data_IF_718714808392
#
_entry.id   IF_718714808392
#
_cell.length_a   1.000
_cell.length_b   1.000
_cell.length_c   1.000
_cell.angle_alpha   90.00
_cell.angle_beta   90.00
_cell.angle_gamma   90.00
#
_symmetry.space_group_name_H-M   'P 1'
#
loop_
_entity.id
_entity.type
_entity.pdbx_description
1 polymer ?
#
# COMPACT_ATOMS: atom_id res chain seq x y z
N UNK A 1 21.57 14.38 18.43
CA UNK A 1 20.88 15.39 18.90
C UNK A 1 19.57 15.61 18.46
N UNK A 2 18.41 15.62 19.14
CA UNK A 2 16.92 15.37 18.56
C UNK A 2 16.82 16.74 18.53
N UNK A 3 16.26 17.23 17.63
CA UNK A 3 15.62 19.04 17.48
C UNK A 3 14.46 18.89 16.73
N UNK A 4 13.85 20.04 18.02
CA UNK A 4 12.40 20.23 17.71
C UNK A 4 12.25 21.77 17.73
N UNK A 5 11.42 21.87 17.10
CA UNK A 5 11.24 23.62 16.22
C UNK A 5 10.64 24.10 17.46
N UNK A 6 10.57 25.20 18.05
CA UNK A 6 9.96 25.82 18.72
C UNK A 6 8.46 26.39 19.01
N UNK A 7 7.88 26.38 17.93
CA UNK A 7 6.45 25.84 17.60
C UNK A 7 5.97 24.78 16.82
N UNK A 8 6.66 23.84 17.27
CA UNK A 8 5.96 22.79 17.23
C UNK A 8 4.97 22.07 18.71
N UNK A 9 3.67 21.77 18.51
CA UNK A 9 2.89 21.03 19.63
C UNK A 9 3.10 19.81 19.59
N UNK A 10 3.72 19.50 20.40
CA UNK A 10 3.56 18.34 20.79
C UNK A 10 3.76 17.45 22.36
N UNK A 11 2.69 16.21 22.48
CA UNK A 11 2.16 15.41 23.71
C UNK A 11 3.24 15.11 24.61
N UNK A 12 3.07 15.33 25.92
CA UNK A 12 4.07 14.97 27.08
C UNK A 12 4.31 13.40 26.85
N UNK A 13 3.69 12.14 26.19
CA UNK A 13 3.92 11.23 26.12
C UNK A 13 4.59 10.68 25.04
N UNK A 14 4.87 11.73 23.62
CA UNK A 14 5.55 11.38 22.77
C UNK A 14 6.81 10.79 23.28
N UNK A 15 7.41 9.54 22.34
CA UNK A 15 9.07 9.33 21.95
C UNK A 15 9.73 9.63 21.14
N UNK A 16 10.71 10.46 21.19
CA UNK A 16 11.62 10.88 19.67
C UNK A 16 12.60 10.30 20.02
N UNK A 17 13.45 8.80 19.61
CA UNK A 17 14.48 9.02 19.37
C UNK A 17 15.49 9.82 18.94
N UNK A 18 17.10 9.32 18.88
CA UNK A 18 18.00 9.85 18.60
C UNK A 18 18.17 10.73 16.92
N UNK A 19 18.58 12.17 17.04
CA UNK A 19 18.77 12.29 15.72
C UNK A 19 17.36 12.90 15.02
N UNK A 20 15.50 12.64 15.69
CA UNK A 20 15.32 12.80 15.33
C UNK A 20 14.79 14.48 14.90
N UNK A 21 14.04 15.16 13.97
CA UNK A 21 14.48 15.80 13.89
C UNK A 21 12.56 16.58 13.39
N UNK A 22 12.20 17.67 14.24
CA UNK A 22 10.58 18.18 13.72
C UNK A 22 10.51 19.25 13.68
N UNK A 23 10.03 19.94 12.22
CA UNK A 23 10.25 21.05 11.78
C UNK A 23 8.94 22.35 12.56
N UNK A 24 8.70 23.57 12.52
CA UNK A 24 7.86 24.10 12.58
C UNK A 24 6.51 23.70 12.48
N UNK A 25 5.13 24.26 13.28
CA UNK A 25 3.81 24.17 13.44
C UNK A 25 3.61 22.77 13.32
N UNK A 26 4.66 21.25 13.82
CA UNK A 26 4.15 20.34 13.76
C UNK A 26 2.97 20.12 14.83
N UNK A 27 2.15 18.94 14.98
CA UNK A 27 1.40 19.39 16.11
C UNK A 27 1.33 17.61 16.20
N UNK A 28 1.88 17.00 17.27
CA UNK A 28 1.94 15.29 17.14
C UNK A 28 1.19 15.12 18.85
N UNK A 29 0.27 14.36 18.76
CA UNK A 29 -0.52 13.74 19.53
C UNK A 29 -0.23 12.79 20.31
N UNK A 30 -1.04 12.26 21.39
CA UNK A 30 -0.80 11.04 22.62
C UNK A 30 0.00 10.06 22.14
N UNK A 31 0.64 8.99 22.52
CA UNK A 31 0.97 7.92 22.44
C UNK A 31 1.49 7.77 20.84
N UNK A 32 2.04 8.42 20.70
CA UNK A 32 3.15 8.24 19.31
C UNK A 32 4.58 8.45 19.58
N UNK A 33 5.21 7.41 18.67
CA UNK A 33 6.81 7.20 18.65
C UNK A 33 7.37 7.46 17.43
N UNK A 34 8.62 8.24 17.53
CA UNK A 34 9.42 8.47 16.06
C UNK A 34 10.82 8.06 16.27
N UNK A 35 11.00 6.96 15.60
CA UNK A 35 12.57 6.41 15.51
C UNK A 35 13.38 7.34 15.27
N UNK A 36 14.55 7.17 15.08
CA UNK A 36 16.05 7.39 15.32
C UNK A 36 16.16 7.63 13.35
N UNK A 37 16.68 9.07 13.35
CA UNK A 37 16.94 9.92 11.89
C UNK A 37 15.72 10.44 11.55
N UNK A 38 14.69 10.07 11.81
CA UNK A 38 13.43 10.34 10.95
C UNK A 38 13.10 12.12 11.13
N UNK A 39 12.75 12.90 9.71
CA UNK A 39 12.86 14.55 9.49
C UNK A 39 11.59 14.71 9.09
N UNK A 40 10.87 15.09 10.01
CA UNK A 40 9.29 16.14 9.99
C UNK A 40 9.19 17.20 9.65
N UNK A 41 9.21 17.21 8.49
CA UNK A 41 9.05 19.49 7.69
C UNK A 41 8.40 19.73 8.36
N UNK A 42 7.79 20.93 8.28
CA UNK A 42 6.97 22.09 8.51
C UNK A 42 5.52 21.17 8.15
N UNK A 43 4.58 22.19 9.35
CA UNK A 43 2.79 21.68 9.12
C UNK A 43 2.58 20.58 9.05
N UNK A 44 3.29 19.56 9.46
CA UNK A 44 2.98 18.12 9.58
C UNK A 44 1.88 17.61 10.70
N UNK A 45 0.83 16.81 11.18
CA UNK A 45 0.32 16.35 11.81
C UNK A 45 0.17 15.24 12.08
N UNK A 46 0.97 14.17 13.25
CA UNK A 46 0.89 12.92 13.45
C UNK A 46 -0.37 12.67 14.88
N UNK A 47 -1.54 12.32 14.31
CA UNK A 47 -2.63 11.96 15.80
C UNK A 47 -2.10 10.82 16.05
N UNK A 48 -3.09 10.60 17.42
CA UNK A 48 -3.29 9.81 18.46
C UNK A 48 -2.26 8.08 17.80
N UNK A 49 -1.56 7.27 18.85
CA UNK A 49 -1.04 5.97 18.66
C UNK A 49 -0.54 5.64 17.39
N UNK A 50 0.17 6.51 16.69
CA UNK A 50 1.10 6.50 15.84
C UNK A 50 2.33 5.93 16.35
N UNK A 51 2.53 4.60 14.86
CA UNK A 51 4.68 4.60 15.68
C UNK A 51 4.99 4.70 13.85
N UNK A 52 6.03 5.34 14.16
CA UNK A 52 7.05 5.67 13.07
C UNK A 52 8.03 4.95 13.02
N UNK A 53 8.96 4.40 12.08
CA UNK A 53 10.11 3.58 12.34
C UNK A 53 10.48 4.53 12.26
N UNK A 54 12.43 4.14 11.57
CA UNK A 54 13.84 5.10 11.45
C UNK A 54 13.99 5.23 9.94
N UNK A 55 14.64 6.77 9.83
CA UNK A 55 15.08 7.17 8.59
C UNK A 55 14.18 7.91 7.73
N UNK A 56 12.59 8.07 8.23
CA UNK A 56 12.00 8.20 7.50
C UNK A 56 12.13 9.73 7.12
N UNK A 57 11.28 10.43 6.06
CA UNK A 57 11.27 11.67 5.63
C UNK A 57 9.79 12.39 5.58
N UNK A 58 9.20 12.77 6.30
CA UNK A 58 7.52 13.40 6.00
C UNK A 58 7.72 14.69 5.41
N UNK A 59 7.33 14.85 4.38
CA UNK A 59 7.40 16.71 3.97
C UNK A 59 5.97 16.96 4.44
N UNK A 60 5.86 18.54 4.09
CA UNK A 60 5.37 19.05 4.60
C UNK A 60 3.96 19.33 4.15
N UNK A 61 2.95 19.28 5.40
CA UNK A 61 1.27 19.34 5.47
C UNK A 61 1.23 17.88 5.46
N UNK A 62 1.70 16.83 5.74
CA UNK A 62 1.02 15.62 5.97
C UNK A 62 0.23 15.02 7.11
N UNK A 63 -0.89 14.72 6.93
CA UNK A 63 -1.50 14.09 7.86
C UNK A 63 -1.38 12.50 8.18
N UNK A 64 -1.17 12.25 9.08
CA UNK A 64 -0.47 10.67 9.32
C UNK A 64 -1.33 10.06 11.03
N UNK A 65 -2.60 9.48 10.92
CA UNK A 65 -3.52 8.92 11.95
C UNK A 65 -4.36 9.95 12.02
N UNK A 66 -5.11 10.46 10.47
CA UNK A 66 -5.81 11.19 11.20
C UNK A 66 -7.03 10.35 11.26
N UNK A 67 -8.29 11.10 11.56
CA UNK A 67 -9.57 10.13 12.01
C UNK A 67 -9.93 9.05 10.46
N UNK A 68 -9.96 8.15 10.88
CA UNK A 68 -10.75 7.18 9.80
C UNK A 68 -11.87 7.77 8.95
N UNK A 69 -12.11 7.86 7.87
CA UNK A 69 -13.18 9.03 7.25
C UNK A 69 -14.38 7.39 6.87
N UNK A 70 -15.50 7.38 8.09
CA UNK A 70 -16.20 6.16 7.70
C UNK A 70 -17.82 7.16 8.56
N UNK A 71 -18.49 7.17 7.58
CA UNK A 71 -19.89 7.36 8.02
C UNK A 71 -20.44 6.95 9.43
N UNK A 72 -20.20 6.04 9.35
CA UNK A 72 -20.89 4.94 10.69
C UNK A 72 -19.77 5.43 12.26
N UNK A 73 -18.57 5.49 11.95
CA UNK A 73 -17.54 6.04 13.03
C UNK A 73 -18.75 7.07 14.01
N UNK A 74 -18.90 6.75 15.07
CA UNK A 74 -19.54 8.11 16.02
C UNK A 74 -18.42 9.26 16.21
N UNK A 75 -18.74 10.00 16.46
CA UNK A 75 -17.45 11.02 17.26
C UNK A 75 -16.62 10.69 18.04
N UNK A 76 -17.40 9.97 19.24
CA UNK A 76 -16.49 9.89 20.30
C UNK A 76 -15.91 8.00 19.66
N UNK A 77 -15.76 7.35 19.05
CA UNK A 77 -15.29 6.06 18.82
C UNK A 77 -13.94 6.01 18.52
N UNK A 78 -13.75 5.17 19.71
CA UNK A 78 -12.39 4.50 20.08
C UNK A 78 -11.88 3.96 18.56
N UNK A 79 -10.50 4.18 17.55
CA UNK A 79 -10.13 3.68 16.29
C UNK A 79 -8.51 3.36 16.84
N UNK A 80 -7.93 2.06 15.85
CA UNK A 80 -6.85 1.53 15.95
C UNK A 80 -5.62 2.24 15.83
N UNK A 81 -4.47 1.80 15.49
CA UNK A 81 -3.20 2.57 15.17
C UNK A 81 -2.95 2.28 13.95
N UNK A 82 -1.93 3.37 13.50
CA UNK A 82 -1.35 3.57 12.07
C UNK A 82 0.18 3.01 12.39
N UNK A 83 0.94 2.39 11.99
CA UNK A 83 2.21 1.88 11.87
C UNK A 83 3.13 2.09 10.59
N UNK A 84 3.68 3.09 10.75
CA UNK A 84 5.17 3.16 9.37
C UNK A 84 5.99 2.47 9.51
N UNK A 85 6.80 1.68 8.69
CA UNK A 85 8.09 1.31 9.16
C UNK A 85 9.19 2.43 8.99
N UNK A 86 10.40 1.75 8.51
CA UNK A 86 11.72 2.60 8.28
C UNK A 86 11.91 3.00 7.08
N UNK A 87 12.23 4.14 6.71
CA UNK A 87 13.35 4.90 5.52
C UNK A 87 12.13 4.76 4.31
N UNK A 88 10.95 5.47 4.51
CA UNK A 88 10.49 5.33 3.62
C UNK A 88 9.94 7.42 3.39
N UNK A 89 9.90 7.69 2.51
CA UNK A 89 9.55 9.32 1.81
C UNK A 89 8.25 9.79 1.43
N UNK A 90 7.28 10.10 2.73
CA UNK A 90 6.04 10.86 2.56
C UNK A 90 5.87 12.05 1.85
N UNK A 91 5.66 12.79 0.65
CA UNK A 91 6.04 13.91 0.57
C UNK A 91 4.45 14.76 1.06
N UNK A 92 4.49 16.09 0.33
CA UNK A 92 3.30 16.73 0.95
C UNK A 92 2.12 16.22 0.65
N UNK A 93 1.30 16.69 1.65
CA UNK A 93 -0.28 16.86 1.74
C UNK A 93 -0.76 14.91 1.51
N UNK A 94 0.68 14.05 2.02
CA UNK A 94 -0.18 12.66 2.46
C UNK A 94 -1.18 12.39 3.55
N UNK A 95 -2.19 11.72 3.25
CA UNK A 95 -3.13 11.39 3.97
C UNK A 95 -3.14 9.89 4.41
N UNK A 96 -2.69 9.39 5.45
CA UNK A 96 -2.98 7.75 5.78
C UNK A 96 -3.64 7.88 7.33
N UNK A 97 -4.46 6.83 6.76
CA UNK A 97 -5.90 6.91 8.59
C UNK A 97 -5.40 5.75 8.62
N UNK A 98 -5.54 5.44 10.29
CA UNK A 98 -5.43 4.39 11.52
C UNK A 98 -6.27 3.67 11.10
N UNK A 99 -6.65 2.63 11.86
CA UNK A 99 -7.43 1.23 11.95
C UNK A 99 -8.79 1.80 12.59
N UNK A 100 -9.54 1.50 11.90
CA UNK A 100 -11.35 1.54 12.45
C UNK A 100 -11.28 0.69 13.51
N UNK A 101 -10.71 -0.05 13.79
CA UNK A 101 -10.93 -1.43 14.41
C UNK A 101 -9.81 -1.03 15.95
N UNK A 102 -9.91 -0.63 17.22
CA UNK A 102 -9.30 -0.18 18.39
C UNK A 102 -7.94 -1.51 18.45
N UNK A 103 -8.35 -3.16 18.18
CA UNK A 103 -7.19 -3.69 17.87
C UNK A 103 -6.12 -4.10 17.41
N UNK A 104 -6.82 -3.28 15.85
CA UNK A 104 -5.87 -3.46 14.60
C UNK A 104 -5.22 -1.92 14.59
N UNK A 105 -4.54 -2.11 13.72
CA UNK A 105 -3.68 -1.10 12.93
C UNK A 105 -3.49 -1.13 11.45
N UNK A 106 -3.50 -0.12 10.20
CA UNK A 106 -3.29 0.25 9.10
C UNK A 106 -1.82 -0.08 9.67
N UNK A 107 -1.59 -0.26 8.33
CA UNK A 107 0.74 -0.79 8.24
C UNK A 107 0.78 -0.34 7.19
N UNK A 108 2.01 0.71 6.79
CA UNK A 108 3.22 1.17 5.98
C UNK A 108 4.67 -0.05 6.35
N UNK A 109 5.00 -0.63 5.53
CA UNK A 109 6.38 -0.91 5.38
C UNK A 109 7.30 -0.44 5.27
N UNK A 110 8.42 -0.74 4.54
CA UNK A 110 9.57 0.06 4.46
C UNK A 110 10.12 0.24 2.97
N UNK A 111 10.83 1.66 2.59
CA UNK A 111 11.21 1.84 1.25
C UNK A 111 10.29 2.34 0.52
N UNK A 112 9.14 3.00 1.04
CA UNK A 112 7.97 3.46 0.34
C UNK A 112 8.24 4.93 -0.24
N UNK A 113 7.62 5.13 -1.30
CA UNK A 113 8.03 6.33 -2.02
C UNK A 113 6.13 6.92 -1.98
N UNK A 114 5.71 7.75 -1.62
CA UNK A 114 4.39 8.16 -1.49
C UNK A 114 4.51 9.56 -2.00
N UNK A 115 3.89 9.79 -3.21
CA UNK A 115 3.92 11.41 -3.79
C UNK A 115 2.80 12.20 -3.56
N UNK A 116 3.25 13.33 -3.80
CA UNK A 116 2.31 14.48 -3.52
C UNK A 116 0.42 14.27 -3.63
N UNK A 117 0.01 14.71 -2.42
CA UNK A 117 -1.24 14.11 -2.12
C UNK A 117 -1.82 12.60 -2.22
N UNK A 118 -1.07 11.76 -2.34
CA UNK A 118 -1.36 10.39 -1.89
C UNK A 118 -2.68 10.14 -0.91
N UNK A 119 -3.53 9.34 -0.97
CA UNK A 119 -4.04 9.13 0.10
C UNK A 119 -4.50 7.50 0.24
N UNK A 120 -4.29 7.11 1.47
CA UNK A 120 -4.44 5.71 1.99
C UNK A 120 -5.29 5.75 3.17
N UNK A 121 -6.46 4.83 2.75
CA UNK A 121 -7.46 4.38 3.87
C UNK A 121 -7.65 3.64 4.72
N UNK A 122 -8.41 3.83 6.04
CA UNK A 122 -8.12 2.96 7.01
C UNK A 122 -7.77 0.83 6.87
N UNK A 123 -7.40 0.39 7.39
CA UNK A 123 -7.30 -0.70 7.39
C UNK A 123 -6.38 -1.54 6.62
N UNK A 124 -5.27 -0.58 5.69
CA UNK A 124 -4.41 -1.26 4.52
C UNK A 124 -3.33 -1.25 5.17
N UNK A 125 -3.14 -2.43 4.58
CA UNK A 125 -1.72 -3.04 4.39
C UNK A 125 -0.55 -2.71 3.52
N UNK A 126 0.30 -1.87 3.22
CA UNK A 126 1.08 -1.79 2.19
C UNK A 126 2.60 -2.28 2.62
N UNK A 127 3.01 -2.93 1.69
CA UNK A 127 4.65 -3.64 1.70
C UNK A 127 5.46 -2.77 1.96
N UNK A 128 6.97 -3.16 1.46
CA UNK A 128 7.57 -2.54 1.02
C UNK A 128 7.97 -2.28 -0.37
N UNK A 129 8.85 -1.10 -0.75
CA UNK A 129 9.43 -0.82 -1.93
C UNK A 129 8.43 -0.26 -3.00
N UNK A 130 6.94 0.04 -2.57
CA UNK A 130 5.91 0.79 -3.05
C UNK A 130 6.38 2.29 -3.87
N UNK A 131 6.04 2.29 -4.67
CA UNK A 131 6.07 3.53 -5.41
C UNK A 131 4.48 4.23 -5.70
N UNK A 132 3.82 5.25 -5.00
CA UNK A 132 2.68 6.16 -5.57
C UNK A 132 2.92 7.30 -5.95
N UNK A 133 2.41 7.71 -7.36
CA UNK A 133 3.17 8.90 -7.94
C UNK A 133 1.71 10.00 -7.27
N UNK A 134 2.16 10.24 -7.63
CA UNK A 134 1.00 11.98 -7.32
C UNK A 134 -0.52 11.89 -7.79
N UNK A 135 -1.12 12.19 -6.32
CA UNK A 135 -2.92 11.86 -6.16
C UNK A 135 -3.75 10.31 -6.60
N UNK A 136 -2.41 9.24 -6.08
CA UNK A 136 -3.18 8.09 -5.86
C UNK A 136 -4.30 8.01 -4.53
N UNK A 137 -5.27 7.11 -4.59
CA UNK A 137 -6.40 7.32 -3.57
C UNK A 137 -6.44 6.02 -3.47
N UNK A 138 -5.97 5.24 -2.33
CA UNK A 138 -6.26 3.97 -1.98
C UNK A 138 -7.38 3.82 -1.19
N UNK A 139 -8.94 3.39 -1.36
CA UNK A 139 -9.73 2.93 -0.11
C UNK A 139 -9.34 2.17 1.22
N UNK A 140 -10.31 1.96 2.30
CA UNK A 140 -10.19 0.94 2.95
C UNK A 140 -9.79 -0.33 2.76
N UNK A 141 -9.21 -1.00 3.87
CA UNK A 141 -8.93 -2.81 3.78
C UNK A 141 -8.17 -2.73 2.18
N UNK A 142 -7.70 -1.95 1.82
CA UNK A 142 -6.40 -2.80 0.75
C UNK A 142 -5.34 -3.46 0.85
N UNK A 143 -4.75 -4.20 0.05
CA UNK A 143 -3.45 -4.84 0.71
C UNK A 143 -2.71 -4.76 -0.64
N UNK A 144 -1.46 -3.79 -0.67
CA UNK A 144 -0.37 -3.73 -1.82
C UNK A 144 0.94 -4.53 -1.13
N UNK A 145 1.08 -5.26 -2.12
CA UNK A 145 2.10 -6.07 -1.94
C UNK A 145 3.60 -5.28 -2.80
N UNK A 146 4.70 -5.99 -2.39
CA UNK A 146 6.25 -5.15 -2.90
C UNK A 146 6.41 -5.09 -4.11
N UNK A 147 7.44 -3.92 -3.91
CA UNK A 147 7.59 -3.32 -5.46
C UNK A 147 6.10 -2.85 -6.65
N UNK A 148 5.24 -2.64 -5.89
CA UNK A 148 3.92 -1.95 -7.08
C UNK A 148 4.13 -0.52 -7.02
N UNK A 149 4.24 -0.77 -8.62
CA UNK A 149 3.64 0.90 -8.36
C UNK A 149 2.66 1.73 -9.18
N UNK A 150 2.27 2.21 -8.69
CA UNK A 150 0.87 3.24 -9.04
C UNK A 150 1.17 4.69 -9.53
N UNK A 151 0.88 4.14 -11.04
CA UNK A 151 0.77 5.94 -11.33
C UNK A 151 -0.36 6.71 -10.97
N UNK A 152 0.11 8.29 -11.62
CA UNK A 152 -0.49 9.46 -11.05
C UNK A 152 -2.06 9.17 -10.91
N UNK A 153 -3.06 9.47 -9.89
CA UNK A 153 -4.71 9.36 -10.01
C UNK A 153 -4.91 8.14 -10.33
N UNK A 154 -4.10 6.93 -9.60
CA UNK A 154 -4.82 5.96 -9.80
C UNK A 154 -5.57 5.28 -8.65
N UNK A 155 -6.82 4.71 -8.89
CA UNK A 155 -7.76 4.77 -7.62
C UNK A 155 -8.35 3.50 -7.62
N UNK A 156 -8.06 2.83 -6.10
CA UNK A 156 -8.37 1.50 -5.70
C UNK A 156 -9.98 1.28 -4.75
N UNK A 157 -10.69 0.36 -5.66
CA UNK A 157 -11.40 0.50 -4.44
C UNK A 157 -11.34 -0.25 -3.29
N UNK A 158 -12.45 -0.72 -2.28
CA UNK A 158 -11.98 -0.85 -0.95
C UNK A 158 -11.94 -2.65 -1.07
N UNK A 159 -10.81 -3.43 -0.19
CA UNK A 159 -10.38 -4.61 -0.71
C UNK A 159 -10.29 -5.15 -0.96
N UNK A 160 -9.19 -4.18 -2.23
CA UNK A 160 -8.41 -4.66 -3.40
C UNK A 160 -7.32 -5.29 -2.68
N UNK A 161 -6.65 -6.18 -3.65
CA UNK A 161 -5.20 -6.45 -3.52
C UNK A 161 -4.54 -6.39 -5.04
N UNK A 162 -3.36 -5.78 -4.35
CA UNK A 162 -2.26 -5.57 -5.28
C UNK A 162 -1.36 -6.73 -5.35
N UNK A 163 -1.08 -7.45 -6.17
CA UNK A 163 -0.28 -8.46 -6.14
C UNK A 163 1.68 -7.44 -6.63
N UNK A 164 2.19 -8.26 -6.26
CA UNK A 164 4.00 -7.93 -5.65
C UNK A 164 4.25 -7.82 -7.15
N UNK A 165 4.89 -6.24 -7.36
CA UNK A 165 5.74 -6.28 -8.72
C UNK A 165 4.69 -5.68 -9.65
N UNK A 166 3.46 -5.30 -9.56
CA UNK A 166 2.27 -4.85 -10.59
C UNK A 166 2.91 -3.21 -10.84
N UNK A 167 2.51 -2.58 -11.71
CA UNK A 167 2.27 -1.26 -12.39
C UNK A 167 0.77 -1.05 -13.53
N UNK A 168 0.56 -0.14 -12.62
CA UNK A 168 -0.83 0.22 -13.11
C UNK A 168 -0.53 1.90 -13.81
N UNK A 169 -1.03 1.75 -14.74
CA UNK A 169 -0.96 3.55 -15.33
C UNK A 169 -1.41 4.06 -15.04
N UNK A 170 -1.56 5.60 -15.13
CA UNK A 170 -1.78 6.77 -15.18
C UNK A 170 -3.67 6.34 -15.11
N UNK A 171 -4.61 7.35 -14.01
CA UNK A 171 -6.01 7.19 -14.28
C UNK A 171 -6.32 5.38 -14.46
N UNK A 172 -6.16 5.22 -14.12
CA UNK A 172 -6.39 3.38 -13.78
C UNK A 172 -7.41 3.35 -12.20
N UNK A 173 -8.92 2.78 -12.82
CA UNK A 173 -9.76 2.26 -11.73
C UNK A 173 -9.46 0.93 -11.37
N UNK A 174 -9.64 0.37 -10.10
CA UNK A 174 -9.27 -0.74 -9.91
C UNK A 174 -10.11 -1.13 -9.03
N UNK A 175 -11.06 -2.10 -9.53
CA UNK A 175 -11.88 -2.63 -8.61
C UNK A 175 -12.15 -4.33 -8.25
N UNK A 176 -11.20 -4.70 -8.51
CA UNK A 176 -10.56 -6.28 -8.45
C UNK A 176 -9.03 -6.53 -8.28
N UNK A 177 -8.87 -7.66 -7.63
CA UNK A 177 -7.38 -8.27 -7.39
C UNK A 177 -6.70 -8.16 -8.18
N UNK A 178 -5.65 -8.09 -8.29
CA UNK A 178 -4.53 -7.42 -9.39
C UNK A 178 -3.49 -9.04 -9.08
N UNK A 179 -3.19 -9.90 -9.84
CA UNK A 179 -2.11 -11.12 -9.59
C UNK A 179 -0.65 -10.49 -9.62
N UNK A 180 0.20 -10.84 -9.35
CA UNK A 180 2.00 -10.32 -9.50
C UNK A 180 2.26 -9.85 -10.98
N UNK A 181 3.00 -9.25 -11.16
CA UNK A 181 3.91 -8.90 -12.26
C UNK A 181 3.31 -8.25 -13.42
N UNK A 182 2.43 -8.06 -13.02
CA UNK A 182 1.36 -7.38 -14.06
C UNK A 182 1.43 -6.08 -14.33
N UNK A 183 0.82 -5.58 -15.85
CA UNK A 183 0.47 -4.20 -16.06
C UNK A 183 -1.05 -3.97 -16.14
N UNK A 184 -1.17 -2.84 -15.93
CA UNK A 184 -3.22 -3.03 -16.10
C UNK A 184 -2.89 -1.85 -16.51
N UNK A 185 -3.79 -1.19 -17.26
CA UNK A 185 -4.39 0.65 -17.29
C UNK A 185 -6.20 0.10 -17.67
N UNK A 186 -7.24 1.25 -17.57
CA UNK A 186 -8.49 1.70 -17.90
C UNK A 186 -8.91 1.40 -16.87
N UNK A 187 -10.37 1.51 -16.78
CA UNK A 187 -11.33 2.17 -15.49
C UNK A 187 -12.41 0.95 -15.67
N UNK A 188 -12.93 0.76 -14.36
CA UNK A 188 -13.98 -0.24 -13.94
C UNK A 188 -14.34 -1.01 -15.43
N UNK A 189 -13.98 -2.31 -15.28
CA UNK A 189 -12.57 -3.17 -14.92
C UNK A 189 -11.28 -3.05 -15.28
N UNK A 190 -9.86 -2.71 -14.81
CA UNK A 190 -8.86 -2.69 -15.26
C UNK A 190 -8.62 -3.42 -16.40
N UNK A 191 -7.69 -3.65 -17.38
CA UNK A 191 -7.21 -4.13 -18.18
C UNK A 191 -5.70 -4.88 -18.28
N UNK A 192 -5.45 -5.85 -17.91
CA UNK A 192 -4.81 -6.66 -17.98
C UNK A 192 -3.80 -6.22 -19.14
N UNK A 193 -2.64 -5.67 -19.53
CA UNK A 193 -1.78 -5.35 -20.60
C UNK A 193 -0.39 -5.89 -20.68
N UNK A 194 0.25 -6.94 -20.19
CA UNK A 194 1.26 -7.57 -20.16
C UNK A 194 1.81 -7.80 -18.85
N UNK A 195 2.84 -8.31 -18.86
CA UNK A 195 4.23 -8.90 -17.74
C UNK A 195 4.71 -7.42 -17.88
N UNK A 196 4.84 -6.91 -16.52
CA UNK A 196 5.80 -5.73 -16.00
C UNK A 196 7.23 -6.01 -15.84
N UNK A 197 7.89 -6.10 -17.21
CA UNK A 197 9.25 -6.53 -17.66
C UNK A 197 10.09 -5.67 -16.85
N UNK A 198 10.21 -4.45 -16.80
CA UNK A 198 10.79 -3.09 -15.97
C UNK A 198 10.45 -3.80 -14.27
N UNK A 199 9.30 -4.31 -13.67
CA UNK A 199 9.47 -4.73 -12.21
C UNK A 199 10.22 -5.77 -12.13
N UNK A 200 9.81 -6.94 -12.87
CA UNK A 200 10.66 -8.09 -12.44
C UNK A 200 12.44 -7.71 -12.61
N UNK A 201 13.07 -7.35 -13.28
CA UNK A 201 14.19 -6.58 -13.51
C UNK A 201 14.76 -6.18 -11.58
N UNK A 202 13.43 -5.06 -11.30
CA UNK A 202 13.84 -4.47 -10.50
C UNK A 202 13.88 -5.51 -9.09
N UNK A 203 12.99 -6.46 -9.25
CA UNK A 203 12.82 -7.66 -8.21
C UNK A 203 14.27 -8.29 -8.19
N UNK A 204 14.98 -8.15 -9.35
CA UNK A 204 16.44 -8.68 -9.12
C UNK A 204 16.11 -10.33 -9.45
N UNK A 205 14.95 -10.59 -10.07
CA UNK A 205 14.78 -12.13 -11.38
C UNK A 205 15.41 -12.68 -11.97
N UNK A 206 15.98 -13.97 -11.65
CA UNK A 206 17.00 -14.18 -13.29
C UNK A 206 16.25 -14.09 -14.45
N UNK A 207 16.93 -14.56 -15.02
CA UNK A 207 16.19 -14.17 -16.75
C UNK A 207 15.40 -15.65 -16.98
N UNK A 208 15.80 -16.71 -16.69
CA UNK A 208 15.03 -18.06 -16.11
C UNK A 208 13.14 -17.94 -15.25
N UNK A 209 13.34 -16.73 -14.18
CA UNK A 209 11.98 -16.39 -13.25
C UNK A 209 11.29 -15.49 -14.58
N UNK A 210 12.18 -14.73 -15.11
CA UNK A 210 10.98 -14.13 -15.65
C UNK A 210 10.56 -14.65 -17.19
N UNK A 211 11.11 -15.62 -17.54
CA UNK A 211 10.80 -16.33 -18.81
C UNK A 211 9.64 -17.15 -18.36
N UNK A 212 9.97 -17.65 -16.98
CA UNK A 212 8.82 -17.94 -16.21
C UNK A 212 7.37 -17.77 -16.50
N UNK A 213 7.64 -16.42 -15.89
CA UNK A 213 6.65 -15.61 -15.56
C UNK A 213 6.00 -15.18 -17.01
N UNK A 214 6.65 -14.96 -17.57
CA UNK A 214 5.93 -14.80 -19.34
C UNK A 214 5.16 -15.71 -20.34
N UNK A 215 6.02 -16.78 -19.73
CA UNK A 215 5.32 -18.10 -20.19
C UNK A 215 3.89 -18.18 -19.67
N UNK A 216 4.07 -18.31 -18.11
CA UNK A 216 2.71 -18.03 -17.92
C UNK A 216 1.45 -17.17 -18.06
N UNK A 217 1.80 -16.10 -18.12
CA UNK A 217 1.02 -15.05 -18.52
C UNK A 217 0.66 -15.39 -19.86
N UNK A 218 1.34 -15.98 -21.29
CA UNK A 218 1.16 -16.78 -21.93
C UNK A 218 -0.72 -17.81 -22.00
N UNK A 219 -0.29 -18.54 -21.46
CA UNK A 219 -1.00 -19.89 -20.80
C UNK A 219 -2.42 -19.03 -20.26
N UNK A 220 -1.95 -18.23 -19.07
CA UNK A 220 -3.09 -17.51 -18.34
C UNK A 220 -4.02 -16.46 -19.18
N UNK A 221 -3.77 -15.46 -20.32
CA UNK A 221 -4.46 -14.43 -20.71
C UNK A 221 -4.64 -14.43 -22.41
N UNK A 222 -3.30 -15.33 -23.00
CA UNK A 222 -3.23 -14.92 -24.30
C UNK A 222 -4.16 -15.99 -24.67
N UNK A 223 -4.35 -17.10 -24.43
CA UNK A 223 -4.82 -18.85 -25.04
C UNK A 223 -6.13 -18.67 -25.43
N UNK A 224 -6.91 -18.03 -24.77
CA UNK A 224 -8.68 -17.66 -24.42
C UNK A 224 -8.76 -18.72 -23.49
N UNK A 225 -10.04 -19.04 -23.26
CA UNK A 225 -10.67 -19.67 -22.08
C UNK A 225 -10.74 -18.67 -21.35
N UNK A 226 -11.81 -19.12 -19.76
CA UNK A 226 -11.94 -18.71 -18.63
C UNK A 226 -10.84 -18.65 -17.95
N UNK A 227 -10.11 -17.57 -17.63
CA UNK A 227 -9.21 -16.97 -16.28
C UNK A 227 -8.47 -17.99 -15.22
N UNK A 228 -10.15 -18.38 -14.57
CA UNK A 228 -9.93 -19.39 -13.41
C UNK A 228 -9.60 -21.03 -14.02
N UNK A 229 -10.17 -21.20 -14.90
CA UNK A 229 -9.84 -22.61 -15.43
C UNK A 229 -8.53 -22.56 -16.07
N UNK A 230 -8.19 -21.72 -17.12
CA UNK A 230 -6.71 -21.34 -16.89
C UNK A 230 -5.40 -21.69 -15.94
N UNK A 231 -5.59 -20.84 -14.71
CA UNK A 231 -5.10 -21.08 -13.88
C UNK A 231 -5.12 -22.27 -12.98
N UNK A 232 -6.76 -23.30 -12.49
CA UNK A 232 -6.58 -24.35 -12.11
C UNK A 232 -5.66 -25.34 -13.42
N UNK A 233 -6.06 -25.52 -14.73
CA UNK A 233 -5.21 -26.10 -15.52
C UNK A 233 -3.83 -25.85 -15.34
N UNK A 234 -3.18 -24.79 -15.53
CA UNK A 234 -1.80 -24.59 -15.06
C UNK A 234 -1.31 -25.20 -13.83
N UNK A 235 -2.21 -25.13 -12.75
CA UNK A 235 -2.22 -25.25 -11.14
C UNK A 235 -1.60 -27.01 -11.29
N UNK A 236 -2.24 -27.74 -12.06
CA UNK A 236 -1.84 -28.97 -12.33
C UNK A 236 -0.26 -29.39 -12.74
N UNK A 237 0.33 -28.71 -13.33
CA UNK A 237 2.06 -29.26 -13.78
C UNK A 237 2.87 -29.12 -12.86
N UNK A 238 3.82 -29.77 -12.60
CA UNK A 238 4.47 -30.04 -11.91
C UNK A 238 5.45 -29.14 -12.28
N UNK A 239 6.40 -28.98 -11.19
CA UNK A 239 7.96 -27.79 -11.13
C UNK A 239 7.77 -26.66 -11.91
N UNK A 240 6.02 -25.83 -10.91
CA UNK A 240 6.10 -24.55 -11.25
C UNK A 240 6.86 -23.91 -10.55
N UNK A 241 7.93 -22.66 -11.20
CA UNK A 241 8.12 -21.83 -10.23
C UNK A 241 7.54 -21.15 -9.34
N UNK A 242 7.56 -20.48 -8.15
CA UNK A 242 6.95 -19.90 -6.76
C UNK A 242 6.73 -18.73 -7.44
N UNK A 243 7.13 -18.18 -8.20
CA UNK A 243 6.45 -16.75 -9.01
C UNK A 243 5.03 -17.03 -10.03
N UNK A 244 5.38 -18.00 -10.73
CA UNK A 244 4.23 -18.67 -10.95
C UNK A 244 3.05 -19.16 -10.51
N UNK A 245 3.47 -19.87 -9.61
CA UNK A 245 2.46 -20.18 -8.34
C UNK A 245 2.04 -18.68 -7.40
N UNK A 246 2.53 -18.08 -7.30
CA UNK A 246 1.57 -16.95 -6.95
C UNK A 246 1.10 -16.23 -7.64
N UNK A 247 1.33 -15.79 -9.12
CA UNK A 247 0.10 -15.53 -9.99
C UNK A 247 -0.77 -16.58 -10.24
N UNK A 248 -0.94 -17.94 -9.70
CA UNK A 248 -2.56 -18.68 -10.00
C UNK A 248 -3.01 -18.56 -8.93
N UNK A 249 -2.12 -19.04 -7.86
CA UNK A 249 -2.86 -18.27 -6.17
C UNK A 249 -3.72 -16.97 -5.87
N UNK A 250 -3.23 -16.25 -6.57
CA UNK A 250 -4.18 -15.19 -6.51
C UNK A 250 -5.30 -14.56 -7.51
N UNK A 251 -5.15 -15.47 -8.87
CA UNK A 251 -5.86 -15.90 -9.47
C UNK A 251 -7.24 -16.87 -8.79
N UNK A 252 -6.92 -17.96 -7.95
CA UNK A 252 -7.69 -18.47 -7.84
C UNK A 252 -8.64 -17.97 -6.27
N UNK A 253 -7.73 -17.54 -5.55
CA UNK A 253 -8.56 -16.64 -4.66
C UNK A 253 -9.06 -15.24 -4.71
N UNK A 254 -8.88 -14.72 -5.69
CA UNK A 254 -9.86 -13.34 -6.30
C UNK A 254 -11.25 -14.01 -7.05
N UNK A 255 -10.90 -15.31 -7.32
CA UNK A 255 -11.93 -16.02 -8.03
C UNK A 255 -13.23 -16.33 -7.01
N UNK A 256 -13.06 -16.46 -5.46
CA UNK A 256 -13.85 -17.20 -4.49
C UNK A 256 -15.14 -16.22 -4.12
N UNK A 257 -14.25 -14.42 -4.45
CA UNK A 257 -15.14 -13.61 -4.60
C UNK A 257 -15.83 -13.04 -5.48
N UNK A 258 -17.48 -12.74 -5.29
CA UNK A 258 -18.21 -12.61 -6.36
C UNK A 258 -17.78 -11.28 -7.52
N UNK A 259 -16.64 -9.98 -6.76
CA UNK A 259 -16.46 -8.91 -7.11
C UNK A 259 -14.88 -9.37 -7.41
N UNK A 260 -14.20 -10.36 -7.41
CA UNK A 260 -12.76 -10.28 -7.58
C UNK A 260 -11.76 -9.76 -6.86
N UNK A 261 -12.61 -9.75 -5.45
CA UNK A 261 -12.07 -8.84 -4.15
C UNK A 261 -11.80 -9.85 -2.83
N UNK A 262 -10.52 -11.06 -2.86
CA UNK A 262 -10.53 -11.78 -1.83
C UNK A 262 -10.18 -11.28 -0.76
N UNK A 263 -9.87 -10.34 0.24
CA UNK A 263 -10.48 -9.38 0.76
C UNK A 263 -11.73 -9.22 1.45
N UNK A 264 -12.54 -8.89 0.71
CA UNK A 264 -13.88 -8.85 0.79
C UNK A 264 -14.92 -9.89 1.80
N UNK A 265 -14.44 -10.96 1.56
CA UNK A 265 -15.06 -11.88 2.45
C UNK A 265 -14.71 -11.85 3.59
N UNK A 266 -13.85 -11.03 4.60
CA UNK A 266 -13.44 -10.90 5.70
C UNK A 266 -14.19 -9.31 6.09
N UNK A 267 -14.96 -8.63 5.41
CA UNK A 267 -16.10 -7.54 5.71
C UNK A 267 -16.70 -8.03 6.72
N UNK A 268 -16.81 -7.21 7.74
CA UNK A 268 -17.30 -7.28 8.76
C UNK A 268 -18.69 -5.89 8.43
N UNK A 269 -20.23 -6.28 8.95
CA UNK A 269 -20.75 -5.53 8.09
C UNK A 269 -21.35 -4.62 9.41
#
# INVERSE_FOLDING_TARGET
MTQVHRSAVIDKSVQLDEGVMIGPNCVIDSGVSIGSGTVVDANVVVGKNVKIGRDNRLFSSCTLGGRPQILALSHDAEFGGLVIGDRNVIREQVTIHPSTHPEKVTEIGNDNLLMIGVHIGHDCLLQDKIVMSNYVQISGHCRIETGVWLSGMVLLHQFVTIGKWCYAAGLAGINHDIPPFLIVSGHYPPKVRGVNKRGLARAGLSEAQQNNIAEAYEKLYRRGGALLENAKGLAQQDGLDENVLAMIDAIIKSSEHRFGRYLEKFRDD
#
